data_IF_675450403524
#
_entry.id   IF_675450403524
#
_cell.length_a   1.000
_cell.length_b   1.000
_cell.length_c   1.000
_cell.angle_alpha   90.00
_cell.angle_beta   90.00
_cell.angle_gamma   90.00
#
_symmetry.space_group_name_H-M   'P 1'
#
loop_
_entity.id
_entity.type
_entity.pdbx_description
1 polymer ?
#
# COMPACT_ATOMS: atom_id res chain seq x y z
N UNK A 1 18.93 -25.29 -49.36
CA UNK A 1 18.14 -24.26 -49.06
C UNK A 1 17.05 -25.04 -47.76
N UNK A 2 17.29 -23.80 -46.87
CA UNK A 2 16.84 -23.46 -45.35
C UNK A 2 15.08 -22.98 -45.68
N UNK A 3 14.27 -23.78 -44.75
CA UNK A 3 12.95 -23.05 -44.09
C UNK A 3 13.15 -23.46 -42.66
N UNK A 4 13.08 -22.80 -42.08
CA UNK A 4 13.18 -22.75 -39.92
C UNK A 4 11.15 -21.72 -40.11
N UNK A 5 10.60 -22.27 -39.45
CA UNK A 5 9.15 -21.67 -39.58
C UNK A 5 9.62 -21.20 -37.99
N UNK A 6 9.56 -19.94 -38.06
CA UNK A 6 9.22 -18.91 -37.37
C UNK A 6 7.97 -18.72 -36.50
N UNK A 7 7.10 -19.34 -35.96
CA UNK A 7 6.02 -18.95 -34.76
C UNK A 7 6.59 -17.95 -33.83
N UNK A 8 5.94 -16.76 -34.17
CA UNK A 8 5.90 -15.73 -33.62
C UNK A 8 4.58 -16.08 -32.24
N UNK A 9 5.29 -16.78 -30.97
CA UNK A 9 4.16 -16.87 -29.70
C UNK A 9 4.45 -15.11 -29.53
N UNK A 10 3.50 -14.44 -29.54
CA UNK A 10 3.18 -13.32 -28.89
C UNK A 10 2.43 -13.89 -27.42
N UNK A 11 3.57 -14.22 -26.25
CA UNK A 11 2.97 -14.41 -24.96
C UNK A 11 2.46 -12.96 -24.95
N UNK A 12 1.33 -12.55 -24.96
CA UNK A 12 0.39 -11.76 -24.25
C UNK A 12 0.63 -12.03 -23.08
N UNK A 13 1.62 -11.00 -22.10
CA UNK A 13 1.98 -10.91 -20.63
C UNK A 13 -0.12 -10.77 -20.59
N UNK A 14 -1.08 -11.48 -20.01
CA UNK A 14 -2.18 -11.26 -19.70
C UNK A 14 -1.69 -10.59 -18.16
N UNK A 15 -1.44 -8.89 -17.77
CA UNK A 15 -1.55 -9.00 -16.76
C UNK A 15 -2.29 -9.35 -15.51
N UNK A 16 -2.30 -10.39 -14.91
CA UNK A 16 -2.87 -11.07 -13.66
C UNK A 16 -2.61 -10.21 -12.56
N UNK A 17 -3.35 -9.68 -11.73
CA UNK A 17 -3.07 -9.15 -10.70
C UNK A 17 -2.24 -9.99 -10.02
N UNK A 18 -0.91 -9.51 -9.66
CA UNK A 18 0.18 -10.98 -9.15
C UNK A 18 -0.56 -11.22 -7.93
N UNK A 19 -0.34 -12.38 -7.43
CA UNK A 19 -1.16 -13.14 -6.34
C UNK A 19 -0.69 -12.47 -4.97
N UNK A 20 -0.63 -11.65 -4.89
CA UNK A 20 -0.56 -10.88 -3.30
C UNK A 20 -1.43 -10.54 -2.50
N UNK A 21 -3.05 -10.65 -3.38
CA UNK A 21 -4.27 -10.77 -2.41
C UNK A 21 -4.99 -11.96 -2.41
N UNK A 22 -4.22 -13.11 -2.73
CA UNK A 22 -5.02 -14.16 -2.08
C UNK A 22 -4.58 -14.78 -1.07
N UNK A 23 -4.25 -14.15 -0.37
CA UNK A 23 -3.83 -14.18 0.93
C UNK A 23 -3.61 -13.12 2.14
N UNK A 24 -4.27 -12.37 3.04
CA UNK A 24 -3.94 -11.54 3.57
C UNK A 24 -2.63 -11.18 4.08
N UNK A 25 -1.91 -10.25 4.20
CA UNK A 25 -0.77 -9.48 4.30
C UNK A 25 -0.89 -9.01 5.92
N UNK A 26 -0.05 -9.11 6.51
CA UNK A 26 0.17 -8.66 7.79
C UNK A 26 1.27 -7.76 7.95
N UNK A 27 0.80 -6.07 7.86
CA UNK A 27 2.02 -5.53 8.34
C UNK A 27 2.52 -5.71 9.53
N UNK A 28 4.00 -5.48 10.17
CA UNK A 28 4.91 -5.77 11.51
C UNK A 28 4.53 -3.84 12.21
N UNK A 29 3.83 -3.88 12.99
CA UNK A 29 4.32 -3.03 14.04
C UNK A 29 4.67 -3.27 15.37
N UNK A 30 5.13 -2.07 16.01
CA UNK A 30 4.98 -2.35 17.47
C UNK A 30 4.54 -1.35 18.08
N UNK A 31 3.51 -0.25 17.61
CA UNK A 31 2.88 0.59 18.07
C UNK A 31 1.75 0.30 17.50
N UNK A 32 0.08 0.54 18.55
CA UNK A 32 -0.88 0.50 18.02
C UNK A 32 -1.05 1.37 16.64
N UNK A 33 -2.09 1.15 15.87
CA UNK A 33 -2.78 1.81 14.32
C UNK A 33 -4.01 1.93 14.17
N UNK A 34 -4.64 2.77 14.23
CA UNK A 34 -5.98 3.08 14.09
C UNK A 34 -6.63 3.83 13.07
N UNK A 35 -7.96 3.42 12.92
CA UNK A 35 -8.72 4.21 12.17
C UNK A 35 -7.94 4.23 10.62
N UNK A 36 -7.69 2.94 10.22
CA UNK A 36 -7.30 3.15 8.57
C UNK A 36 -7.91 3.94 7.50
N UNK A 37 -7.67 4.21 6.87
CA UNK A 37 -7.89 4.54 5.17
C UNK A 37 -7.15 4.79 4.32
N UNK A 38 -7.91 4.03 3.04
CA UNK A 38 -7.08 3.64 1.84
C UNK A 38 -7.85 4.38 0.61
N UNK A 39 -6.45 4.89 -0.01
CA UNK A 39 -7.25 5.16 -1.23
C UNK A 39 -6.19 4.46 -2.54
N UNK A 40 -6.83 4.48 -3.71
CA UNK A 40 -5.73 3.86 -4.86
C UNK A 40 -5.81 4.42 -6.28
N UNK A 41 -4.38 4.65 -7.42
CA UNK A 41 -4.44 5.20 -8.60
C UNK A 41 -3.45 4.03 -9.53
N UNK A 42 -3.87 3.31 -9.98
CA UNK A 42 -3.42 2.38 -10.43
C UNK A 42 -2.30 1.70 -10.17
N UNK A 43 -1.30 1.21 -10.09
CA UNK A 43 -0.63 0.59 -9.25
C UNK A 43 -0.14 1.05 -7.85
N UNK A 44 -0.85 2.75 -7.30
CA UNK A 44 -0.46 3.32 -6.45
C UNK A 44 -1.31 2.86 -5.37
N UNK A 45 -1.07 2.53 -3.97
CA UNK A 45 -2.44 2.69 -2.92
C UNK A 45 -1.40 3.44 -1.84
N UNK A 46 -2.09 4.18 -1.60
CA UNK A 46 -2.20 5.09 0.01
C UNK A 46 -2.98 4.99 1.32
N UNK A 47 -2.03 4.83 2.25
CA UNK A 47 -2.86 4.59 3.30
C UNK A 47 -2.56 5.66 4.30
N UNK A 48 -3.21 6.37 5.21
CA UNK A 48 -3.94 7.17 6.11
C UNK A 48 -4.20 6.26 7.52
N UNK A 49 -3.41 6.94 8.58
CA UNK A 49 -4.09 6.29 9.79
C UNK A 49 -2.86 6.83 11.04
N UNK A 50 -3.94 6.86 11.83
CA UNK A 50 -3.25 7.03 13.41
C UNK A 50 -2.31 6.10 13.81
N UNK A 51 -1.43 6.69 14.45
CA UNK A 51 -0.28 5.55 14.71
C UNK A 51 0.16 6.53 16.29
N UNK A 52 0.18 5.42 17.51
CA UNK A 52 0.48 5.43 18.74
C UNK A 52 2.36 5.74 18.99
N UNK A 53 3.07 6.59 17.83
CA UNK A 53 4.04 6.81 18.17
C UNK A 53 4.70 8.31 19.17
N UNK A 54 5.20 8.07 20.42
CA UNK A 54 5.71 8.70 21.35
C UNK A 54 4.53 9.23 22.54
N UNK A 55 3.41 8.11 22.29
CA UNK A 55 2.49 7.95 23.44
C UNK A 55 1.45 9.32 23.13
N UNK A 56 1.40 9.62 21.86
CA UNK A 56 0.39 10.24 21.29
C UNK A 56 -0.41 9.44 19.98
N UNK A 57 -1.27 9.45 19.34
CA UNK A 57 -1.88 8.77 18.50
C UNK A 57 -1.61 10.43 17.15
N UNK A 58 -0.83 10.37 16.10
CA UNK A 58 -0.77 11.36 15.19
C UNK A 58 -0.70 10.35 13.71
N UNK A 59 -1.49 11.60 12.61
CA UNK A 59 -1.87 11.46 11.60
C UNK A 59 -0.36 10.91 11.27
N UNK A 60 -0.33 9.45 10.64
CA UNK A 60 0.50 9.08 9.51
C UNK A 60 -0.02 8.45 7.68
N UNK A 61 0.80 8.56 7.59
CA UNK A 61 1.08 7.84 6.12
C UNK A 61 1.88 6.60 5.17
N UNK A 62 1.62 6.18 4.74
CA UNK A 62 2.61 5.24 4.02
C UNK A 62 1.75 5.54 2.53
N UNK A 63 2.70 4.39 1.57
CA UNK A 63 2.11 4.18 0.09
C UNK A 63 3.24 3.04 -0.12
N UNK A 64 1.89 2.36 -1.34
CA UNK A 64 2.51 1.19 -1.88
C UNK A 64 2.75 1.62 -3.17
N UNK A 65 3.94 1.64 -4.35
CA UNK A 65 4.44 1.78 -5.35
C UNK A 65 3.54 0.80 -6.20
N UNK A 66 3.32 -0.77 -6.17
CA UNK A 66 3.53 -2.10 -6.71
C UNK A 66 1.87 -2.82 -5.84
N UNK A 67 1.33 -1.83 -6.32
CA UNK A 67 -0.46 -2.55 -5.89
C UNK A 67 -0.74 -3.03 -4.58
N UNK A 68 -0.14 -2.66 -3.19
CA UNK A 68 0.34 -3.06 -2.10
C UNK A 68 1.05 -4.23 -1.98
N UNK A 69 1.93 -4.70 -2.53
CA UNK A 69 2.74 -5.75 -2.48
C UNK A 69 4.16 -5.36 -1.11
N UNK A 70 4.20 -4.29 -1.09
CA UNK A 70 5.35 -3.65 -0.71
C UNK A 70 5.15 -2.38 0.02
N UNK A 71 5.08 -1.83 1.23
CA UNK A 71 4.86 -0.11 1.66
C UNK A 71 6.21 0.52 2.04
N UNK A 72 5.89 1.68 1.81
CA UNK A 72 7.31 2.25 1.73
C UNK A 72 7.40 2.85 3.46
N UNK A 73 8.30 3.41 4.22
CA UNK A 73 8.44 3.66 5.19
C UNK A 73 7.00 4.54 5.77
N UNK A 74 7.24 4.22 7.05
CA UNK A 74 5.38 5.78 7.47
C UNK A 74 6.21 6.74 7.95
N UNK A 75 5.54 7.86 7.25
CA UNK A 75 5.62 9.50 7.31
C UNK A 75 4.59 10.32 8.54
N UNK A 76 5.17 10.61 9.64
CA UNK A 76 4.31 11.19 10.61
C UNK A 76 3.95 12.55 9.49
N UNK A 77 2.45 12.63 9.39
CA UNK A 77 1.87 14.62 8.98
C UNK A 77 1.92 15.22 10.34
N UNK A 78 1.05 14.56 11.57
CA UNK A 78 1.02 15.69 12.26
C UNK A 78 2.05 15.71 13.61
N UNK A 79 2.15 17.14 14.11
CA UNK A 79 2.75 17.05 15.57
C UNK A 79 1.85 17.16 16.58
N UNK A 80 0.58 17.01 16.97
CA UNK A 80 0.31 17.66 18.15
C UNK A 80 0.48 17.70 19.29
N UNK A 81 0.36 18.71 20.12
CA UNK A 81 0.65 18.51 21.77
C UNK A 81 -0.37 17.53 22.28
N UNK A 82 -0.92 17.46 21.86
CA UNK A 82 -2.29 15.93 22.47
C UNK A 82 -2.50 14.60 20.94
N UNK A 83 -3.70 13.49 21.02
CA UNK A 83 -4.00 13.21 20.10
C UNK A 83 -4.30 14.47 18.47
N UNK A 84 -3.70 13.87 17.57
CA UNK A 84 -4.42 14.35 16.20
C UNK A 84 -5.89 13.43 15.91
N UNK A 85 -6.81 14.11 15.76
CA UNK A 85 -7.97 14.00 15.31
C UNK A 85 -8.28 13.67 14.34
N UNK A 86 -8.39 12.22 13.62
CA UNK A 86 -8.65 11.83 12.51
C UNK A 86 -10.37 11.91 11.77
N UNK A 87 -10.73 13.19 11.78
CA UNK A 87 -12.31 12.70 11.18
C UNK A 87 -12.64 12.07 9.69
N UNK A 88 -13.50 10.58 9.35
CA UNK A 88 -13.47 10.05 8.56
C UNK A 88 -15.09 11.17 7.80
N UNK A 89 -14.42 11.93 7.14
CA UNK A 89 -15.64 12.43 5.97
C UNK A 89 -16.97 10.93 5.97
N UNK A 90 -17.92 11.21 5.90
CA UNK A 90 -18.99 10.41 5.70
C UNK A 90 -19.14 10.23 4.43
#
# INVERSE_FOLDING_TARGET
MRYIILMSITIGLLYAPPTGWDSPQRYHTVVNQQYPRLAASGKYVYQGFLSGIGGTYELCFRRSTDAGFHWQNEIQISQAASHSGYVPVK
#
